data_IF_245867675378
#
_entry.id   IF_245867675378
#
_cell.length_a   1.000
_cell.length_b   1.000
_cell.length_c   1.000
_cell.angle_alpha   90.00
_cell.angle_beta   90.00
_cell.angle_gamma   90.00
#
_symmetry.space_group_name_H-M   'P 1'
#
loop_
_entity.id
_entity.type
_entity.pdbx_description
1 polymer ?
#
# COMPACT_ATOMS: atom_id res chain seq x y z
N UNK A 1 -17.17 -38.60 -16.22
CA UNK A 1 -16.63 -38.84 -14.81
C UNK A 1 -16.57 -37.40 -13.79
N UNK A 2 -17.55 -37.40 -12.63
CA UNK A 2 -17.81 -35.97 -12.39
C UNK A 2 -16.95 -36.29 -10.72
N UNK A 3 -15.85 -36.02 -11.56
CA UNK A 3 -14.76 -35.79 -10.08
C UNK A 3 -14.09 -34.83 -9.32
N UNK A 4 -14.72 -33.61 -10.84
CA UNK A 4 -14.88 -31.95 -9.90
C UNK A 4 -16.15 -31.01 -10.48
N UNK A 5 -16.18 -30.39 -9.76
CA UNK A 5 -17.45 -29.38 -10.15
C UNK A 5 -16.72 -27.66 -9.89
N UNK A 6 -16.66 -27.22 -11.10
CA UNK A 6 -16.65 -25.57 -11.60
C UNK A 6 -16.93 -24.92 -10.48
N UNK A 7 -15.93 -24.05 -9.41
CA UNK A 7 -16.56 -23.17 -8.60
C UNK A 7 -16.35 -21.67 -8.83
N UNK A 8 -15.61 -21.18 -9.60
CA UNK A 8 -15.36 -20.05 -10.06
C UNK A 8 -14.82 -20.09 -11.31
N UNK A 9 -15.13 -19.47 -12.23
CA UNK A 9 -14.36 -19.19 -13.57
C UNK A 9 -13.38 -17.83 -13.64
N UNK A 10 -13.15 -17.03 -12.53
CA UNK A 10 -12.05 -15.93 -12.93
C UNK A 10 -12.08 -15.92 -11.11
N UNK A 11 -10.50 -16.38 -10.43
CA UNK A 11 -9.53 -17.01 -10.97
C UNK A 11 -10.56 -18.42 -11.20
N UNK A 12 -9.91 -19.46 -12.76
CA UNK A 12 -10.57 -20.57 -12.45
C UNK A 12 -10.16 -21.35 -11.25
N UNK A 13 -11.09 -22.00 -11.07
CA UNK A 13 -11.36 -22.36 -9.39
C UNK A 13 -12.04 -24.36 -9.78
N UNK A 14 -11.68 -25.45 -9.42
CA UNK A 14 -12.47 -26.01 -9.63
C UNK A 14 -12.53 -27.12 -8.00
N UNK A 15 -13.43 -27.17 -7.87
CA UNK A 15 -13.23 -28.19 -6.74
C UNK A 15 -13.91 -29.79 -6.54
N UNK A 16 -12.47 -30.63 -6.04
CA UNK A 16 -12.73 -31.83 -6.25
C UNK A 16 -13.85 -32.82 -5.25
N UNK A 17 -14.37 -33.49 -6.17
CA UNK A 17 -15.62 -34.21 -5.48
C UNK A 17 -15.55 -35.44 -5.22
N UNK A 18 -14.00 -35.78 -4.30
CA UNK A 18 -12.83 -37.37 -3.82
C UNK A 18 -12.29 -36.69 -2.84
N UNK A 19 -11.77 -36.90 -1.58
CA UNK A 19 -11.14 -36.77 -0.76
C UNK A 19 -9.82 -37.12 -1.26
N UNK A 20 -8.66 -35.92 -1.38
CA UNK A 20 -7.40 -36.30 -1.90
C UNK A 20 -6.58 -35.99 -0.53
N UNK A 21 -5.09 -36.02 -0.75
CA UNK A 21 -4.49 -35.62 0.48
C UNK A 21 -3.88 -34.38 0.14
N UNK A 22 -3.94 -33.83 1.24
CA UNK A 22 -4.09 -32.15 1.37
C UNK A 22 -2.16 -31.64 1.80
N UNK A 23 -0.99 -32.58 0.57
CA UNK A 23 -0.38 -31.89 0.23
C UNK A 23 -0.22 -30.84 -0.12
N UNK A 24 0.65 -29.47 0.52
CA UNK A 24 0.76 -28.49 -0.62
C UNK A 24 2.42 -28.08 -0.01
N UNK A 25 3.16 -27.61 -1.25
CA UNK A 25 4.63 -27.48 -0.87
C UNK A 25 4.75 -25.84 -0.56
N UNK A 26 5.58 -25.74 0.14
CA UNK A 26 5.90 -24.40 0.49
C UNK A 26 6.34 -23.43 -0.78
N UNK A 27 5.36 -22.40 -0.88
CA UNK A 27 5.62 -21.12 -1.74
C UNK A 27 6.28 -20.12 -0.78
N UNK A 28 7.15 -19.14 -1.68
CA UNK A 28 7.79 -18.09 -1.21
C UNK A 28 6.64 -16.83 -1.85
N UNK A 29 6.04 -15.86 -1.30
CA UNK A 29 5.84 -14.53 -2.15
C UNK A 29 6.19 -13.52 -1.71
N UNK A 30 7.56 -13.45 -2.85
CA UNK A 30 7.86 -12.18 -3.06
C UNK A 30 7.35 -10.78 -3.46
N UNK A 31 7.21 -9.55 -3.18
CA UNK A 31 6.12 -8.61 -3.37
C UNK A 31 7.09 -7.25 -2.95
N UNK A 32 7.24 -6.64 -4.39
CA UNK A 32 7.74 -5.31 -4.69
C UNK A 32 7.01 -4.17 -4.38
N UNK A 33 7.22 -3.44 -3.39
CA UNK A 33 6.11 -2.61 -2.97
C UNK A 33 6.23 -0.84 -3.51
N UNK A 34 6.34 -0.53 -5.01
CA UNK A 34 6.00 0.07 -5.62
C UNK A 34 4.63 1.19 -4.87
N UNK A 35 5.07 2.55 -5.21
CA UNK A 35 4.26 3.80 -4.91
C UNK A 35 3.26 3.98 -6.42
N UNK A 36 3.65 3.31 -7.42
CA UNK A 36 2.24 3.85 -8.48
C UNK A 36 2.26 1.96 -9.12
N UNK A 37 2.80 1.00 -8.92
CA UNK A 37 3.29 -0.59 -9.44
C UNK A 37 3.60 -1.16 -8.24
N UNK A 38 2.78 -2.54 -7.84
CA UNK A 38 3.31 -3.40 -7.20
C UNK A 38 3.34 -4.65 -7.96
N UNK A 39 4.76 -5.26 -8.10
CA UNK A 39 4.89 -6.10 -8.71
C UNK A 39 5.37 -7.42 -7.49
N UNK A 40 4.10 -8.43 -7.69
CA UNK A 40 4.43 -9.73 -6.88
C UNK A 40 5.08 -10.96 -7.92
N UNK A 41 5.77 -11.84 -7.35
CA UNK A 41 6.20 -13.02 -7.72
C UNK A 41 6.04 -14.20 -6.44
N UNK A 42 5.34 -15.92 -6.68
CA UNK A 42 5.60 -16.69 -6.28
C UNK A 42 6.48 -17.85 -6.71
N UNK A 43 7.66 -18.23 -5.90
CA UNK A 43 7.69 -18.99 -5.94
C UNK A 43 8.05 -20.57 -5.07
N UNK A 44 8.35 -21.19 -5.69
CA UNK A 44 8.84 -22.57 -4.80
C UNK A 44 10.49 -22.18 -4.33
N UNK A 45 10.47 -23.25 -3.58
CA UNK A 45 11.36 -23.36 -2.57
C UNK A 45 13.21 -23.76 -3.59
N UNK A 46 12.75 -23.98 -4.92
CA UNK A 46 14.15 -24.50 -6.17
C UNK A 46 13.85 -23.34 -7.02
N UNK A 47 13.12 -22.24 -6.61
CA UNK A 47 12.81 -20.53 -7.51
C UNK A 47 12.57 -20.88 -8.68
N UNK A 48 11.71 -22.04 -9.04
CA UNK A 48 10.25 -22.01 -10.21
C UNK A 48 9.40 -21.15 -9.43
N UNK A 49 9.07 -20.18 -10.91
CA UNK A 49 7.93 -18.95 -10.79
C UNK A 49 6.57 -19.89 -10.70
N UNK A 50 5.96 -19.76 -9.79
CA UNK A 50 4.31 -20.39 -10.12
C UNK A 50 3.57 -18.88 -10.19
N UNK A 51 3.63 -18.15 -9.85
CA UNK A 51 2.77 -17.07 -10.17
C UNK A 51 3.20 -15.67 -10.10
N UNK A 52 2.96 -14.62 -11.07
CA UNK A 52 3.53 -13.39 -10.96
C UNK A 52 2.37 -12.33 -11.39
N UNK A 53 2.45 -11.24 -10.97
CA UNK A 53 1.49 -10.17 -11.35
C UNK A 53 2.13 -8.56 -10.71
N UNK A 54 1.31 -8.01 -11.74
CA UNK A 54 1.90 -6.45 -12.14
C UNK A 54 0.66 -5.87 -11.69
N UNK A 55 0.26 -5.00 -10.78
CA UNK A 55 -0.95 -4.36 -10.17
C UNK A 55 -0.45 -2.74 -10.14
N UNK A 56 -1.36 -2.00 -11.19
CA UNK A 56 -1.05 -0.73 -11.23
C UNK A 56 -2.34 0.15 -10.33
N UNK A 57 -0.92 1.02 -9.19
CA UNK A 57 -1.87 1.79 -7.74
C UNK A 57 -3.00 2.36 -8.22
N UNK A 58 -4.17 2.76 -7.37
CA UNK A 58 -5.10 3.70 -7.50
C UNK A 58 -4.35 4.93 -7.72
N UNK A 59 -4.44 6.06 -8.69
CA UNK A 59 -3.87 7.17 -8.78
C UNK A 59 -4.89 8.47 -8.45
N UNK A 60 -5.90 8.71 -8.38
CA UNK A 60 -7.41 9.07 -8.78
C UNK A 60 -7.81 9.69 -7.27
N UNK A 61 -7.03 9.13 -6.26
CA UNK A 61 -7.58 9.52 -5.03
C UNK A 61 -7.58 11.17 -4.66
N UNK A 62 -6.47 11.87 -4.96
CA UNK A 62 -5.90 13.59 -4.96
C UNK A 62 -7.09 14.06 -5.68
N UNK A 63 -7.10 13.14 -6.93
CA UNK A 63 -8.18 14.68 -7.47
C UNK A 63 -10.00 14.25 -6.81
N UNK A 64 -9.82 13.20 -6.43
CA UNK A 64 -11.19 12.62 -5.98
C UNK A 64 -11.56 13.93 -4.48
N UNK A 65 -10.42 14.07 -3.82
CA UNK A 65 -10.00 14.60 -2.54
C UNK A 65 -10.59 16.30 -2.52
N UNK A 66 -9.80 16.41 -3.66
CA UNK A 66 -9.95 18.03 -4.62
C UNK A 66 -11.37 18.14 -4.68
N UNK A 67 -12.01 17.51 -5.31
CA UNK A 67 -13.19 17.47 -5.78
C UNK A 67 -14.04 17.92 -4.51
N UNK A 68 -14.13 17.01 -3.62
CA UNK A 68 -15.05 16.87 -2.04
C UNK A 68 -14.88 17.80 -1.83
N UNK A 69 -13.58 18.61 -1.51
CA UNK A 69 -13.25 19.71 -0.37
C UNK A 69 -13.83 20.93 -1.55
N UNK A 70 -14.02 21.12 -3.42
CA UNK A 70 -14.73 21.92 -3.77
C UNK A 70 -16.28 21.78 -3.62
N UNK A 71 -16.57 20.48 -3.54
CA UNK A 71 -18.41 20.51 -3.28
C UNK A 71 -18.47 20.75 -1.58
N UNK A 72 -17.80 20.51 -0.81
CA UNK A 72 -17.88 21.21 0.79
C UNK A 72 -17.81 22.65 1.05
N UNK A 73 -16.94 23.35 0.24
CA UNK A 73 -17.06 24.60 -0.04
C UNK A 73 -18.33 25.59 -0.75
N UNK A 74 -18.35 24.74 -1.66
CA UNK A 74 -19.94 25.25 -2.14
C UNK A 74 -21.07 25.10 -1.38
N UNK A 75 -21.22 23.99 -0.68
CA UNK A 75 -21.97 23.59 0.14
C UNK A 75 -22.28 24.73 1.77
N UNK A 76 -21.04 24.87 2.10
CA UNK A 76 -21.08 26.16 2.69
C UNK A 76 -21.15 27.68 2.44
N UNK A 77 -21.29 27.77 1.36
CA UNK A 77 -21.34 29.19 0.93
C UNK A 77 -22.94 29.54 0.44
N UNK A 78 -23.71 27.87 0.23
CA UNK A 78 -25.12 28.47 -0.65
C UNK A 78 -25.88 29.13 0.94
N UNK A 79 -25.77 29.18 1.96
CA UNK A 79 -26.21 29.18 3.18
C UNK A 79 -25.79 30.70 3.66
N UNK A 80 -26.68 31.78 3.56
CA UNK A 80 -26.20 33.26 3.50
C UNK A 80 -25.74 33.36 4.78
N UNK A 81 -25.08 32.41 5.87
CA UNK A 81 -24.13 32.85 7.11
C UNK A 81 -22.90 32.19 6.99
N UNK A 82 -22.34 33.24 6.81
CA UNK A 82 -20.51 32.73 6.63
C UNK A 82 -20.21 32.16 7.80
N UNK A 83 -19.60 31.00 7.91
CA UNK A 83 -18.53 29.98 8.55
C UNK A 83 -17.33 30.30 8.35
N UNK A 84 -16.83 30.77 9.85
CA UNK A 84 -15.17 30.62 9.50
C UNK A 84 -14.58 29.40 9.06
N UNK A 85 -13.64 29.43 7.99
CA UNK A 85 -13.35 27.91 8.11
C UNK A 85 -12.60 27.27 9.48
N UNK A 86 -12.83 26.08 9.71
CA UNK A 86 -12.32 25.91 10.71
C UNK A 86 -10.54 25.04 10.46
N UNK A 87 -9.53 25.88 10.45
CA UNK A 87 -8.07 25.17 10.06
C UNK A 87 -7.78 24.28 10.84
N UNK A 88 -7.94 24.34 12.05
CA UNK A 88 -7.34 23.36 13.37
C UNK A 88 -8.57 22.24 13.58
N UNK A 89 -9.17 22.08 13.50
CA UNK A 89 -9.98 20.99 13.68
C UNK A 89 -9.11 19.70 12.87
N UNK A 90 -8.40 19.52 12.40
CA UNK A 90 -6.70 18.19 12.01
C UNK A 90 -6.30 18.54 13.43
N UNK A 91 -5.92 19.29 14.30
CA UNK A 91 -4.85 19.26 15.57
C UNK A 91 -5.34 18.92 16.88
N UNK A 92 -6.71 18.77 16.72
CA UNK A 92 -7.52 18.72 17.97
C UNK A 92 -8.09 17.14 17.52
N UNK A 93 -7.96 16.67 16.15
CA UNK A 93 -8.35 15.18 15.76
C UNK A 93 -8.36 14.49 16.26
N UNK A 94 -9.06 12.96 17.14
CA UNK A 94 -9.22 11.95 17.32
C UNK A 94 -8.46 11.18 16.55
N UNK A 95 -8.08 11.40 15.54
CA UNK A 95 -7.40 10.85 14.16
C UNK A 95 -5.94 11.42 13.74
N UNK A 96 -5.00 11.97 14.83
CA UNK A 96 -4.21 12.61 14.65
C UNK A 96 -3.14 11.92 13.98
N UNK A 97 -2.42 10.60 14.19
CA UNK A 97 -1.66 10.26 13.65
C UNK A 97 -2.15 9.23 12.58
N UNK A 98 -2.88 9.35 11.81
CA UNK A 98 -3.56 8.70 10.39
C UNK A 98 -2.93 9.33 9.47
N UNK A 99 -2.29 7.91 8.43
CA UNK A 99 -2.52 8.41 7.23
C UNK A 99 -2.87 9.02 6.72
N UNK A 100 -2.57 9.42 5.31
CA UNK A 100 -3.77 10.76 4.48
C UNK A 100 -4.51 9.66 3.64
N UNK A 101 -5.41 9.92 3.01
CA UNK A 101 -6.13 8.95 2.37
C UNK A 101 -5.58 8.31 1.19
N UNK A 102 -4.64 9.11 0.47
CA UNK A 102 -3.78 8.63 -0.61
C UNK A 102 -2.97 7.46 -0.02
N UNK A 103 -2.46 7.44 0.95
CA UNK A 103 -1.23 6.67 1.57
C UNK A 103 -2.00 5.42 2.03
N UNK A 104 -2.90 5.51 2.59
CA UNK A 104 -4.25 4.46 3.17
C UNK A 104 -4.87 3.62 2.01
N UNK A 105 -5.00 4.66 1.25
CA UNK A 105 -5.60 3.61 -0.23
C UNK A 105 -4.30 2.99 -0.82
N UNK A 106 -3.20 3.65 -0.76
CA UNK A 106 -2.17 2.57 -1.56
C UNK A 106 -1.88 1.47 -0.43
N UNK A 107 -1.75 1.21 1.00
CA UNK A 107 -1.52 0.20 1.54
C UNK A 107 -2.58 -0.84 1.71
N UNK A 108 -3.96 -0.37 1.25
CA UNK A 108 -5.03 -0.86 1.43
C UNK A 108 -4.54 -1.92 0.42
N UNK A 109 -4.34 -1.31 -1.13
CA UNK A 109 -3.92 -1.82 -2.48
C UNK A 109 -2.94 -2.79 -2.12
N UNK A 110 -1.90 -3.14 -1.25
CA UNK A 110 -0.77 -3.97 -1.25
C UNK A 110 -1.50 -5.06 -0.16
N UNK A 111 -1.94 -4.61 0.65
CA UNK A 111 -2.94 -5.44 1.51
C UNK A 111 -3.82 -6.36 0.87
N UNK A 112 -4.16 -5.52 -0.16
CA UNK A 112 -5.56 -6.85 -0.31
C UNK A 112 -5.03 -7.59 -1.86
N UNK A 113 -3.95 -7.37 -1.96
CA UNK A 113 -3.05 -7.95 -3.17
C UNK A 113 -2.62 -9.44 -2.71
N UNK A 114 -1.84 -9.19 -1.53
CA UNK A 114 -1.32 -9.89 -0.70
C UNK A 114 -2.52 -11.28 -0.22
N UNK A 115 -3.51 -10.70 0.20
CA UNK A 115 -4.88 -10.92 1.07
C UNK A 115 -5.25 -12.10 -0.05
N UNK A 116 -5.23 -11.58 -1.79
CA UNK A 116 -6.13 -12.46 -2.83
C UNK A 116 -5.13 -13.48 -3.74
N UNK A 117 -3.69 -13.37 -3.33
CA UNK A 117 -2.91 -14.15 -3.83
C UNK A 117 -2.63 -15.30 -2.61
N UNK A 118 -2.79 -15.02 -1.23
CA UNK A 118 -2.87 -15.84 -0.32
C UNK A 118 -3.92 -16.65 -0.29
N UNK A 119 -5.07 -16.35 -0.82
CA UNK A 119 -6.79 -16.96 -1.10
C UNK A 119 -6.53 -17.87 -1.98
N UNK A 120 -5.24 -18.21 -3.10
CA UNK A 120 -5.39 -18.91 -4.36
C UNK A 120 -4.48 -19.91 -3.97
N UNK A 121 -3.01 -19.39 -3.48
CA UNK A 121 -1.78 -20.32 -2.90
C UNK A 121 -1.56 -20.43 -1.77
N UNK A 122 -0.93 -21.78 -1.21
CA UNK A 122 -0.62 -21.58 0.25
C UNK A 122 0.81 -21.13 0.71
N UNK A 123 0.94 -20.05 0.35
CA UNK A 123 1.72 -18.65 0.83
C UNK A 123 1.72 -19.27 2.41
N UNK A 124 3.59 -19.59 2.72
CA UNK A 124 3.91 -19.83 3.82
C UNK A 124 5.04 -18.50 4.17
N UNK A 125 5.55 -18.20 3.39
CA UNK A 125 6.66 -17.09 4.08
C UNK A 125 6.43 -15.80 2.76
N UNK A 126 6.74 -15.06 3.29
CA UNK A 126 6.28 -13.39 2.88
C UNK A 126 7.95 -12.76 2.73
N UNK A 127 8.31 -12.30 1.72
CA UNK A 127 9.25 -11.37 1.61
C UNK A 127 8.84 -10.65 0.81
N UNK A 128 9.47 -8.82 1.21
CA UNK A 128 9.40 -7.40 1.57
C UNK A 128 10.46 -6.97 0.39
N UNK A 129 10.25 -6.51 -0.63
CA UNK A 129 11.72 -5.67 -1.56
C UNK A 129 11.35 -4.59 -0.10
N UNK A 130 12.85 -3.93 0.58
CA UNK A 130 12.67 -2.42 0.98
C UNK A 130 14.31 -1.66 0.29
N UNK A 131 13.51 -0.68 -0.07
CA UNK A 131 14.71 -0.11 -0.94
C UNK A 131 14.83 0.98 -0.11
N UNK A 132 15.91 0.92 0.31
CA UNK A 132 16.60 2.31 0.94
C UNK A 132 17.16 3.40 0.47
N UNK A 133 15.95 3.74 -0.43
CA UNK A 133 16.57 5.28 -0.96
C UNK A 133 16.15 7.17 -0.35
N UNK A 134 17.40 7.36 0.40
CA UNK A 134 17.22 9.05 0.73
C UNK A 134 16.54 9.09 -0.87
N UNK A 135 15.40 9.64 -1.08
CA UNK A 135 14.56 10.75 -2.34
C UNK A 135 15.63 11.98 -1.94
N UNK A 136 15.03 12.17 -0.71
CA UNK A 136 15.83 13.98 -0.98
C UNK A 136 17.19 14.12 -0.97
N UNK A 137 18.24 13.14 -0.48
CA UNK A 137 19.15 13.61 -0.78
C UNK A 137 20.20 13.33 -2.41
N UNK A 138 18.85 12.10 -2.85
CA UNK A 138 19.21 11.78 -4.64
C UNK A 138 18.64 12.84 -5.45
N UNK A 139 17.89 13.78 -4.81
CA UNK A 139 17.61 15.22 -5.79
C UNK A 139 17.93 16.26 -5.52
N UNK A 140 19.04 16.15 -4.32
CA UNK A 140 19.42 17.19 -3.51
C UNK A 140 20.86 16.64 -3.16
N UNK A 141 22.20 16.18 -3.54
CA UNK A 141 23.11 16.02 -2.86
C UNK A 141 23.96 17.15 -1.89
N UNK A 142 23.15 18.36 -1.62
CA UNK A 142 23.60 19.10 -0.47
C UNK A 142 23.62 19.08 0.77
N UNK A 143 21.86 17.90 0.15
CA UNK A 143 21.59 17.02 1.86
C UNK A 143 22.60 15.97 2.67
N UNK A 144 23.72 16.15 1.76
CA UNK A 144 24.99 15.23 2.37
C UNK A 144 25.12 15.95 3.62
N UNK A 145 25.72 16.94 3.77
CA UNK A 145 25.87 18.09 5.02
C UNK A 145 25.09 18.09 5.86
N UNK A 146 25.41 17.71 7.18
CA UNK A 146 24.64 17.13 8.38
C UNK A 146 24.01 18.97 8.82
N UNK A 147 24.94 19.99 8.48
CA UNK A 147 24.34 21.46 8.94
C UNK A 147 23.15 21.83 8.25
N UNK A 148 23.17 21.17 6.41
CA UNK A 148 22.21 21.71 5.80
C UNK A 148 21.04 20.88 5.84
N UNK A 149 21.06 19.81 6.00
CA UNK A 149 19.93 18.11 5.96
C UNK A 149 18.89 18.97 6.49
N UNK A 150 18.60 18.90 7.65
CA UNK A 150 17.11 20.05 8.68
C UNK A 150 16.72 21.08 7.96
N UNK A 151 17.51 21.47 6.65
CA UNK A 151 16.59 22.48 5.61
C UNK A 151 15.63 21.87 4.92
N UNK A 152 16.87 20.62 4.08
CA UNK A 152 15.98 20.10 2.61
C UNK A 152 14.73 19.33 2.98
N UNK A 153 14.94 18.56 4.57
CA UNK A 153 14.00 17.30 4.82
C UNK A 153 12.34 18.73 5.79
N UNK A 154 11.25 17.53 4.81
CA UNK A 154 9.89 18.23 5.73
C UNK A 154 9.80 17.63 6.96
N UNK A 155 9.61 19.05 7.75
CA UNK A 155 9.54 18.90 9.04
C UNK A 155 8.05 18.35 9.44
N UNK A 156 7.87 16.58 9.59
CA UNK A 156 6.83 15.95 9.58
C UNK A 156 6.89 14.81 10.58
N UNK A 157 6.17 14.02 10.19
CA UNK A 157 6.32 12.08 11.51
C UNK A 157 7.41 11.39 10.02
N UNK A 158 7.49 12.01 9.20
CA UNK A 158 8.97 11.47 8.34
C UNK A 158 10.41 11.91 8.58
N UNK A 159 10.11 12.92 9.37
CA UNK A 159 11.46 13.71 9.59
C UNK A 159 12.35 12.29 10.60
N UNK A 160 13.78 12.76 9.87
CA UNK A 160 14.74 12.01 10.28
C UNK A 160 15.06 10.58 10.32
N UNK A 161 13.64 10.08 9.28
CA UNK A 161 13.84 8.65 8.31
C UNK A 161 14.27 9.01 6.89
N UNK A 162 15.09 8.55 6.20
CA UNK A 162 15.03 8.06 4.90
C UNK A 162 14.01 8.08 3.80
N UNK A 163 12.53 7.41 4.31
CA UNK A 163 11.95 7.47 3.70
C UNK A 163 10.22 6.82 4.59
N UNK A 164 9.24 7.19 3.95
CA UNK A 164 7.86 6.68 4.83
C UNK A 164 8.25 5.12 5.34
N UNK A 165 8.71 4.20 4.42
CA UNK A 165 9.33 2.47 4.93
C UNK A 165 9.86 2.32 6.44
N UNK A 166 11.04 3.45 6.33
CA UNK A 166 12.19 3.19 7.34
C UNK A 166 11.28 3.70 8.73
N UNK A 167 10.12 4.41 8.63
CA UNK A 167 9.58 5.73 9.74
C UNK A 167 8.51 4.86 10.49
N UNK A 168 8.17 3.43 9.68
CA UNK A 168 6.98 2.83 9.48
C UNK A 168 7.87 1.88 10.25
N UNK A 169 8.83 0.85 9.96
CA UNK A 169 9.29 -0.05 10.23
C UNK A 169 10.19 0.43 11.99
N UNK A 170 10.51 1.34 11.72
CA UNK A 170 11.03 1.96 13.54
C UNK A 170 9.78 2.28 14.44
N UNK A 171 8.81 2.24 14.10
CA UNK A 171 7.48 2.57 15.17
C UNK A 171 7.24 1.43 15.41
N UNK A 172 6.88 0.17 14.30
CA UNK A 172 6.53 -0.86 15.04
C UNK A 172 7.07 -1.95 15.08
N UNK A 173 8.47 -1.73 15.71
CA UNK A 173 9.79 -2.48 15.88
C UNK A 173 9.40 -2.33 17.77
#
# INVERSE_FOLDING_TARGET
>A
DRKAKVVSRCPFTIKLLYDSTNYTQDLILGVDTGSGTIGTAVSDEKGNIVYMSEIVVRNDITNKMTQRAKYRRNRRNRKTRYRKARWLNRANSIRKDRFSPTMQSKLHSHVKEIEYIKSILPITTLVFETGKFDMHLMKNPILANSKVRHWGYQKGVNYGFENTKAMVLNRDN
#
